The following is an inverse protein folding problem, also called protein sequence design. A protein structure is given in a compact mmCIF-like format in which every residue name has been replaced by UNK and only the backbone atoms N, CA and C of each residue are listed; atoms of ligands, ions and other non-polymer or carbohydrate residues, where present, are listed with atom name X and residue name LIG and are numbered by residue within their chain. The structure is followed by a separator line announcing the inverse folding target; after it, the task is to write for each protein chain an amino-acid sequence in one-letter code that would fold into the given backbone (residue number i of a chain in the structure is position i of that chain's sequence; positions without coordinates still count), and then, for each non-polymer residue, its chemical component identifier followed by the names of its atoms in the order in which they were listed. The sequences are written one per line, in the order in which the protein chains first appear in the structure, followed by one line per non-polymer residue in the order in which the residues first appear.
data_IF_419672203616
#
_entry.id   IF_419672203616
#
_cell.length_a   1.000
_cell.length_b   1.000
_cell.length_c   1.000
_cell.angle_alpha   90.00
_cell.angle_beta   90.00
_cell.angle_gamma   90.00
#
_symmetry.space_group_name_H-M   'P 1'
#
loop_
_entity.id
_entity.type
_entity.pdbx_description
1 polymer ?
#
# COMPACT_ATOMS: atom_id res chain seq x y z
N UNK A 1 -7.29 10.06 -3.92
CA UNK A 1 -7.03 9.39 -3.32
C UNK A 1 -6.06 8.72 -3.78
N UNK A 2 -5.90 7.38 -2.95
CA UNK A 2 -4.89 6.63 -3.27
C UNK A 2 -5.20 5.27 -3.84
N UNK A 3 -6.25 4.87 -3.33
CA UNK A 3 -6.58 3.31 -3.01
C UNK A 3 -6.89 2.79 -4.86
N UNK A 4 -6.80 3.26 -5.47
CA UNK A 4 -7.24 3.34 -6.78
C UNK A 4 -5.76 2.83 -7.56
N UNK A 5 -4.68 3.37 -7.27
CA UNK A 5 -3.57 2.89 -7.68
C UNK A 5 -2.30 2.22 -6.90
N UNK A 6 -2.98 0.92 -7.39
CA UNK A 6 -1.88 -0.15 -6.11
C UNK A 6 -0.26 -0.07 -6.90
N UNK A 7 0.30 -0.29 -6.03
CA UNK A 7 2.20 -0.52 -6.23
C UNK A 7 2.09 -2.33 -7.12
N UNK A 8 2.55 -2.04 -8.40
CA UNK A 8 2.79 -2.91 -9.07
C UNK A 8 3.91 -4.06 -8.32
N UNK A 9 4.22 -5.39 -8.82
CA UNK A 9 5.36 -6.35 -8.76
C UNK A 9 6.55 -5.81 -9.69
N UNK A 10 6.11 -5.52 -10.88
CA UNK A 10 6.61 -5.23 -11.91
C UNK A 10 7.31 -6.69 -12.55
N UNK A 11 6.42 -7.84 -12.31
CA UNK A 11 7.38 -9.34 -12.35
C UNK A 11 6.24 -9.55 -13.92
N UNK A 12 6.80 -10.93 -14.73
CA UNK A 12 6.67 -11.74 -15.36
C UNK A 12 5.30 -12.40 -14.58
N UNK A 13 4.25 -12.51 -15.17
CA UNK A 13 2.60 -12.84 -14.77
C UNK A 13 1.76 -12.54 -13.85
N UNK A 14 2.23 -10.99 -13.55
CA UNK A 14 1.44 -10.38 -12.72
C UNK A 14 0.39 -9.98 -13.44
N UNK A 15 -0.56 -9.75 -14.58
CA UNK A 15 -1.24 -9.93 -15.58
C UNK A 15 -2.10 -10.97 -15.44
N UNK A 16 -2.04 -11.79 -14.79
CA UNK A 16 -2.87 -13.44 -14.40
C UNK A 16 -3.52 -13.15 -13.91
N UNK A 17 -5.09 -13.91 -14.18
CA UNK A 17 -6.53 -13.56 -13.35
C UNK A 17 -6.38 -14.10 -12.07
N UNK A 18 -5.65 -14.14 -11.69
CA UNK A 18 -5.08 -15.10 -10.60
C UNK A 18 -4.40 -13.63 -9.27
N UNK A 19 -4.18 -12.62 -9.96
CA UNK A 19 -3.43 -11.62 -9.25
C UNK A 19 -4.32 -10.93 -9.19
N UNK A 20 -4.26 -10.53 -7.59
CA UNK A 20 -5.24 -9.16 -7.48
C UNK A 20 -4.17 -8.61 -6.19
N UNK A 21 -4.10 -7.25 -6.48
CA UNK A 21 -3.70 -5.85 -5.41
C UNK A 21 -5.06 -5.43 -4.45
N UNK A 22 -5.86 -6.47 -4.42
CA UNK A 22 -7.42 -5.64 -3.73
C UNK A 22 -8.01 -7.01 -2.55
N UNK A 23 -7.76 -7.21 -1.75
CA UNK A 23 -9.00 -7.83 -1.05
C UNK A 23 -9.97 -7.74 -0.65
N UNK A 24 -11.05 -8.93 -0.74
CA UNK A 24 -12.26 -8.43 -0.41
C UNK A 24 -12.94 -9.14 0.71
N UNK A 25 -12.84 -10.71 0.21
CA UNK A 25 -13.59 -11.83 0.78
C UNK A 25 -12.66 -13.25 1.07
N UNK A 26 -12.74 -13.83 1.90
CA UNK A 26 -11.72 -15.10 2.50
C UNK A 26 -12.36 -16.56 1.35
N UNK A 27 -14.17 -16.26 1.42
CA UNK A 27 -14.64 -17.74 1.26
C UNK A 27 -14.34 -18.06 -0.34
N UNK A 28 -14.31 -17.63 -1.27
CA UNK A 28 -13.25 -18.46 -2.62
C UNK A 28 -12.07 -19.13 -2.72
N UNK A 29 -11.43 -18.58 -1.38
CA UNK A 29 -10.24 -19.37 -1.48
C UNK A 29 -9.78 -20.44 -0.75
N UNK A 30 -11.05 -21.06 0.15
CA UNK A 30 -11.17 -22.25 0.65
C UNK A 30 -10.60 -23.35 0.55
N UNK A 31 -9.47 -24.03 0.97
CA UNK A 31 -9.11 -25.25 0.51
C UNK A 31 -7.34 -25.07 -0.69
N UNK A 32 -7.25 -23.68 -0.91
CA UNK A 32 -6.15 -23.38 -1.98
C UNK A 32 -5.00 -22.76 -1.38
N UNK A 33 -4.19 -22.54 -2.37
CA UNK A 33 -2.65 -22.32 -1.82
C UNK A 33 -2.59 -20.87 -2.20
N UNK A 34 -2.46 -20.23 -1.11
CA UNK A 34 -2.59 -18.32 -1.49
C UNK A 34 -1.76 -17.94 -1.16
N UNK A 35 -0.90 -16.69 -1.94
CA UNK A 35 0.53 -15.92 -1.73
C UNK A 35 -0.06 -14.62 -1.35
N UNK A 36 -0.06 -14.18 0.09
CA UNK A 36 -0.02 -12.58 -0.03
C UNK A 36 1.45 -12.05 0.21
N UNK A 37 1.34 -11.28 -0.73
CA UNK A 37 2.65 -10.32 -0.92
C UNK A 37 2.23 -8.78 -0.14
N UNK A 38 3.33 -8.89 0.92
CA UNK A 38 3.26 -7.68 1.98
C UNK A 38 3.61 -7.78 2.95
N UNK A 39 3.65 -6.81 3.68
CA UNK A 39 4.31 -6.63 5.30
C UNK A 39 3.48 -5.64 6.52
N UNK A 40 2.77 -5.18 5.79
CA UNK A 40 1.59 -4.34 6.54
C UNK A 40 0.44 -4.50 6.86
N UNK A 41 -0.57 -3.65 7.15
CA UNK A 41 -1.68 -4.07 8.03
C UNK A 41 -2.48 -4.51 6.80
N UNK A 42 -2.80 -4.63 5.75
CA UNK A 42 -3.58 -5.02 4.73
C UNK A 42 -3.03 -6.83 4.23
N UNK A 43 -1.70 -6.80 5.03
CA UNK A 43 -1.19 -8.31 4.17
C UNK A 43 -1.57 -8.94 4.99
N UNK A 44 -1.22 -8.38 6.60
CA UNK A 44 -1.63 -9.33 7.79
C UNK A 44 -3.06 -9.54 7.76
N UNK A 45 -3.72 -8.40 7.42
CA UNK A 45 -5.72 -8.78 8.13
C UNK A 45 -5.90 -9.92 6.67
N UNK A 46 -5.40 -9.37 5.28
CA UNK A 46 -5.38 -10.37 4.81
C UNK A 46 -5.59 -11.98 4.96
N UNK A 47 -4.23 -12.37 5.28
CA UNK A 47 -3.36 -13.77 5.43
C UNK A 47 -4.22 -14.01 6.73
N UNK A 48 -4.77 -13.59 7.92
CA UNK A 48 -5.31 -13.77 9.04
C UNK A 48 -6.70 -14.50 8.52
N UNK A 49 -7.48 -13.74 7.94
CA UNK A 49 -8.70 -13.96 7.57
C UNK A 49 -8.95 -15.29 6.35
N UNK A 50 -7.96 -15.20 5.46
CA UNK A 50 -8.01 -16.22 4.48
C UNK A 50 -7.45 -17.69 4.94
N UNK A 51 -6.70 -17.44 6.32
CA UNK A 51 -6.36 -18.93 6.83
C UNK A 51 -7.24 -19.09 8.21
N UNK A 52 -8.23 -17.87 8.66
CA UNK A 52 -9.64 -18.56 9.47
C UNK A 52 -10.50 -19.32 8.48
N UNK A 53 -10.55 -19.12 7.15
CA UNK A 53 -11.62 -19.58 6.26
C UNK A 53 -10.91 -20.95 5.38
N UNK A 54 -9.67 -21.13 5.58
CA UNK A 54 -9.15 -22.59 5.50
C UNK A 54 -8.01 -22.57 4.08
N UNK A 55 -7.81 -21.76 3.54
CA UNK A 55 -6.71 -21.62 3.11
C UNK A 55 -5.45 -21.88 3.68
N UNK A 56 -4.42 -22.48 2.49
CA UNK A 56 -3.07 -22.47 2.98
C UNK A 56 -2.15 -20.90 2.59
N UNK A 57 -1.75 -20.53 3.71
CA UNK A 57 -1.31 -19.16 3.07
C UNK A 57 0.28 -18.96 3.54
N UNK A 58 1.00 -18.31 2.57
CA UNK A 58 1.94 -18.05 2.15
C UNK A 58 2.53 -16.35 1.83
N UNK A 59 2.74 -16.01 3.52
CA UNK A 59 2.90 -14.46 3.42
C UNK A 59 4.57 -14.31 2.95
N UNK A 60 4.73 -13.17 1.81
CA UNK A 60 6.29 -12.94 1.10
C UNK A 60 6.18 -11.59 1.74
N UNK A 61 7.57 -11.79 2.48
CA UNK A 61 8.03 -9.99 2.70
C UNK A 61 8.90 -9.81 2.41
N UNK A 62 9.63 -8.73 1.65
CA UNK A 62 10.98 -8.92 1.34
C UNK A 62 11.99 -7.79 2.80
N UNK A 63 11.32 -7.44 3.66
CA UNK A 63 11.96 -7.15 4.63
C UNK A 63 12.24 -8.42 5.99
N UNK A 64 12.91 -7.74 6.93
CA UNK A 64 13.37 -9.12 7.59
C UNK A 64 12.32 -9.58 8.32
N UNK A 65 11.17 -9.19 8.91
CA UNK A 65 10.22 -8.83 9.60
C UNK A 65 9.07 -8.16 9.23
N UNK A 66 7.96 -8.69 9.90
CA UNK A 66 6.39 -7.54 9.69
C UNK A 66 6.92 -6.20 10.25
N UNK A 67 6.12 -5.22 9.56
CA UNK A 67 6.27 -3.94 9.91
C UNK A 67 5.75 -3.70 10.95
N UNK A 68 5.93 -2.74 12.00
CA UNK A 68 5.85 -2.14 13.49
C UNK A 68 4.39 -1.39 13.21
N UNK A 69 4.19 -0.87 12.09
CA UNK A 69 3.11 0.16 11.49
C UNK A 69 2.58 -0.97 12.23
N UNK A 70 2.26 -2.37 11.99
CA UNK A 70 0.64 -3.22 12.25
C UNK A 70 -0.06 -2.83 13.43
N UNK A 71 -1.10 -3.08 12.91
CA UNK A 71 -2.45 -2.40 14.44
C UNK A 71 -2.00 -3.51 15.48
N UNK A 72 -1.90 -2.54 17.03
CA UNK A 72 -1.27 -3.44 17.90
C UNK A 72 -2.23 -4.55 18.69
N UNK A 73 -3.37 -4.58 17.65
CA UNK A 73 -4.55 -5.89 18.07
C UNK A 73 -4.18 -6.89 17.04
N UNK A 74 -3.82 -6.50 16.00
CA UNK A 74 -3.20 -7.40 14.82
C UNK A 74 -1.99 -8.25 14.36
N UNK A 75 -1.13 -7.65 14.98
CA UNK A 75 0.28 -8.09 15.27
C UNK A 75 0.80 -9.63 15.69
N UNK A 76 0.04 -9.43 17.05
CA UNK A 76 0.40 -10.09 17.76
C UNK A 76 -0.40 -11.64 17.80
N UNK A 77 -1.34 -12.07 16.60
CA UNK A 77 -2.11 -12.76 16.33
C UNK A 77 -1.43 -13.41 15.17
N UNK A 78 -0.90 -12.62 14.11
CA UNK A 78 -0.67 -12.68 12.88
C UNK A 78 0.88 -13.47 12.99
N UNK A 79 1.67 -12.87 14.11
CA UNK A 79 2.94 -13.43 14.93
C UNK A 79 3.05 -14.99 15.30
N UNK A 80 1.91 -15.04 15.99
CA UNK A 80 1.41 -16.22 16.59
C UNK A 80 1.24 -17.09 15.81
N UNK A 81 0.40 -17.12 14.76
CA UNK A 81 0.14 -17.63 13.66
C UNK A 81 1.15 -18.31 12.87
N UNK A 82 2.01 -17.22 12.49
CA UNK A 82 3.88 -17.96 11.79
C UNK A 82 4.01 -18.51 12.53
N UNK A 83 4.28 -18.14 13.87
CA UNK A 83 4.81 -18.74 15.15
C UNK A 83 4.56 -20.56 14.93
N UNK A 84 3.46 -20.66 15.14
CA UNK A 84 2.94 -22.09 15.12
C UNK A 84 2.80 -22.80 13.85
N UNK A 85 3.16 -21.68 12.71
CA UNK A 85 3.41 -22.79 11.65
C UNK A 85 1.92 -22.74 10.38
N UNK A 86 1.38 -21.97 11.20
CA UNK A 86 -0.55 -21.84 10.58
C UNK A 86 -0.61 -21.19 9.37
N UNK A 87 0.60 -20.09 9.20
CA UNK A 87 0.74 -19.40 8.03
C UNK A 87 2.05 -19.18 7.91
N UNK A 88 2.59 -19.98 7.05
CA UNK A 88 3.92 -20.13 6.19
C UNK A 88 4.37 -18.47 6.23
N UNK A 89 5.90 -18.53 6.37
CA UNK A 89 6.18 -16.95 6.34
C UNK A 89 7.13 -16.90 5.85
N UNK A 90 7.62 -16.07 4.70
CA UNK A 90 9.10 -15.88 3.69
C UNK A 90 9.50 -14.57 3.88
N UNK A 91 10.54 -14.10 5.22
CA UNK A 91 11.18 -12.88 4.88
C UNK A 91 12.21 -12.96 4.15
N UNK A 92 12.68 -11.58 4.38
CA UNK A 92 13.89 -11.52 2.99
C UNK A 92 13.65 -11.92 1.76
N UNK A 93 12.21 -12.26 1.14
CA UNK A 93 11.70 -12.92 0.35
C UNK A 93 10.88 -11.74 -0.82
N UNK A 94 11.03 -12.44 -1.76
CA UNK A 94 10.40 -11.27 -3.31
C UNK A 94 9.68 -12.38 -4.00
N UNK A 95 8.63 -12.34 -4.51
CA UNK A 95 8.13 -12.94 -6.07
C UNK A 95 8.89 -12.53 -7.00
N UNK A 96 9.50 -13.18 -8.38
CA UNK A 96 10.11 -13.17 -9.45
C UNK A 96 9.28 -13.47 -10.43
N UNK A 97 8.35 -14.25 -10.43
CA UNK A 97 7.99 -15.01 -11.50
C UNK A 97 6.49 -15.49 -10.98
N UNK A 98 5.35 -15.25 -11.42
CA UNK A 98 4.07 -15.71 -11.38
C UNK A 98 3.84 -16.56 -12.56
N UNK A 99 3.46 -18.24 -12.45
CA UNK A 99 2.95 -18.58 -13.33
C UNK A 99 1.26 -19.46 -13.34
N UNK A 100 0.61 -20.20 -14.57
CA UNK A 100 -0.62 -20.51 -13.82
C UNK A 100 -0.69 -21.39 -12.30
N UNK A 101 -0.12 -22.17 -12.07
CA UNK A 101 -0.24 -23.04 -10.81
C UNK A 101 1.00 -22.81 -9.79
N UNK A 102 1.75 -21.99 -10.36
CA UNK A 102 3.47 -22.05 -9.36
C UNK A 102 3.68 -20.22 -8.99
N UNK A 103 4.63 -19.69 -8.23
CA UNK A 103 5.33 -18.77 -8.15
C UNK A 103 6.59 -19.16 -7.47
N UNK A 104 7.65 -18.15 -8.45
CA UNK A 104 8.85 -18.46 -8.11
C UNK A 104 9.29 -17.07 -7.30
N UNK A 105 10.21 -17.39 -5.85
CA UNK A 105 10.39 -16.70 -5.01
C UNK A 105 12.07 -16.54 -5.16
N UNK A 106 12.38 -15.54 -4.52
CA UNK A 106 13.98 -15.40 -4.72
C UNK A 106 13.99 -15.07 -2.95
N UNK A 107 15.16 -15.50 -2.28
CA UNK A 107 15.50 -14.91 -1.37
C UNK A 107 16.55 -13.67 -1.01
N UNK A 108 16.61 -12.69 -0.63
CA UNK A 108 17.40 -11.74 -1.14
C UNK A 108 18.44 -11.65 -0.15
N UNK A 109 18.96 -12.48 0.29
CA UNK A 109 20.39 -12.80 1.24
C UNK A 109 20.89 -13.62 1.13
N UNK A 110 20.94 -14.76 0.52
CA UNK A 110 21.26 -16.26 -0.40
C UNK A 110 21.07 -16.09 -1.34
N UNK A 111 20.21 -15.30 -2.17
CA UNK A 111 20.02 -15.31 -3.72
C UNK A 111 19.02 -16.57 -4.01
N UNK A 112 19.13 -17.61 -3.14
CA UNK A 112 18.59 -18.86 -3.62
C UNK A 112 17.02 -18.55 -4.31
N UNK A 113 16.65 -19.23 -5.65
CA UNK A 113 15.61 -19.57 -6.01
C UNK A 113 14.80 -20.44 -5.55
N UNK A 114 12.97 -20.67 -5.39
CA UNK A 114 12.82 -21.90 -5.41
C UNK A 114 10.90 -21.40 -5.50
N UNK A 115 10.14 -22.65 -6.40
CA UNK A 115 9.08 -22.65 -6.90
C UNK A 115 8.35 -23.35 -5.63
N UNK A 116 6.76 -22.45 -5.83
CA UNK A 116 6.11 -22.73 -4.83
C UNK A 116 4.36 -23.08 -5.63
N UNK A 117 4.00 -24.35 -5.37
CA UNK A 117 2.42 -24.13 -5.05
C UNK A 117 1.80 -22.77 -4.57
N UNK A 118 0.75 -22.56 -6.22
CA UNK A 118 0.27 -21.31 -6.15
C UNK A 118 -1.25 -21.10 -6.46
N UNK A 119 -2.04 -20.91 -6.20
CA UNK A 119 -3.70 -21.23 -7.12
C UNK A 119 -4.04 -19.67 -7.01
N UNK A 120 -3.56 -18.46 -6.36
CA UNK A 120 -4.24 -17.12 -6.24
C UNK A 120 -2.91 -16.17 -5.63
N UNK A 121 -2.65 -15.49 -5.97
CA UNK A 121 -2.11 -13.55 -5.22
C UNK A 121 -2.51 -12.73 -5.23
N UNK A 122 -2.43 -12.29 -3.57
CA UNK A 122 -2.86 -11.03 -3.34
C UNK A 122 -1.38 -10.27 -3.07
N UNK A 123 -1.43 -9.44 -4.19
CA UNK A 123 -0.57 -8.28 -3.91
C UNK A 123 -0.58 -6.84 -3.32
N UNK A 124 -0.48 -6.94 -1.89
CA UNK A 124 -0.65 -6.42 -0.77
C UNK A 124 0.41 -5.16 -0.60
N UNK A 125 1.22 -4.75 -1.68
CA UNK A 125 2.37 -4.33 -1.89
C UNK A 125 1.85 -2.82 -1.25
N UNK A 126 0.86 -2.11 -1.28
CA UNK A 126 0.55 -0.10 -1.37
C UNK A 126 -0.33 0.26 -2.10
N UNK A 127 0.00 1.65 -1.92
CA UNK A 127 -0.93 2.17 -3.01
C UNK A 127 0.15 3.36 -3.27
N UNK A 128 -0.60 4.15 -4.64
CA UNK A 128 0.07 5.59 -4.41
C UNK A 128 -0.73 6.69 -4.87
N UNK A 129 -0.49 7.96 -4.88
CA UNK A 129 -1.62 8.76 -5.70
C UNK A 129 -1.36 8.99 -6.61
N UNK A 130 -2.15 9.28 -7.76
CA UNK A 130 -2.40 9.58 -9.44
C UNK A 130 -1.87 10.86 -9.44
N UNK A 131 -0.12 10.42 -9.58
CA UNK A 131 1.14 11.58 -9.82
C UNK A 131 0.76 12.22 -11.29
N UNK A 132 0.22 11.30 -11.98
CA UNK A 132 0.42 11.75 -13.56
C UNK A 132 -0.80 12.79 -13.70
N UNK A 133 -2.23 12.42 -13.25
CA UNK A 133 -3.07 13.46 -12.80
C UNK A 133 -2.56 15.26 -12.19
N UNK A 134 -1.70 15.10 -10.83
CA UNK A 134 -0.83 16.21 -10.17
C UNK A 134 -0.60 16.87 -11.46
N UNK A 135 0.74 16.00 -12.14
CA UNK A 135 1.51 16.90 -12.99
C UNK A 135 0.81 17.43 -14.07
N UNK A 136 -0.25 16.84 -14.53
CA UNK A 136 -1.32 17.22 -15.58
C UNK A 136 -1.84 18.35 -15.37
N UNK A 137 -1.55 19.13 -13.76
CA UNK A 137 -2.47 20.40 -13.50
C UNK A 137 -1.26 21.22 -13.57
N UNK A 138 0.29 20.93 -13.91
CA UNK A 138 1.16 21.93 -13.04
C UNK A 138 1.60 21.67 -12.06
N UNK A 139 0.92 20.70 -11.04
CA UNK A 139 2.21 20.83 -9.52
C UNK A 139 3.56 19.40 -9.92
N UNK A 140 4.10 20.39 -9.11
CA UNK A 140 5.69 19.30 -8.94
C UNK A 140 5.75 18.30 -8.08
N UNK A 141 6.25 17.38 -8.50
CA UNK A 141 6.22 16.08 -7.75
C UNK A 141 7.75 15.80 -7.55
N UNK A 142 8.29 15.52 -6.56
CA UNK A 142 9.46 15.35 -5.84
C UNK A 142 9.88 13.99 -6.34
N UNK A 143 10.87 13.68 -6.71
CA UNK A 143 11.13 12.58 -7.52
C UNK A 143 11.26 11.10 -6.63
N UNK A 144 12.12 11.40 -5.55
CA UNK A 144 12.97 10.41 -4.20
C UNK A 144 11.44 10.31 -3.40
N UNK A 145 10.32 11.16 -3.01
CA UNK A 145 9.30 10.90 -1.87
C UNK A 145 7.93 10.76 -2.71
N UNK A 146 8.07 11.14 -3.96
CA UNK A 146 6.54 11.22 -4.72
C UNK A 146 5.84 12.37 -4.21
N UNK A 147 6.11 13.32 -2.93
CA UNK A 147 4.92 14.33 -2.96
C UNK A 147 5.00 15.46 -3.69
N UNK A 148 3.75 15.86 -3.72
CA UNK A 148 3.26 17.03 -4.37
C UNK A 148 4.40 18.21 -3.53
N UNK A 149 4.62 19.30 -4.40
CA UNK A 149 4.58 20.77 -3.82
C UNK A 149 3.82 21.42 -3.40
N UNK A 150 3.96 21.60 -1.78
CA UNK A 150 2.79 22.93 -1.59
C UNK A 150 3.23 23.49 -0.33
N UNK A 151 2.55 24.53 0.37
CA UNK A 151 2.82 24.93 1.85
C UNK A 151 2.08 24.38 2.62
N UNK A 152 3.24 23.65 3.14
CA UNK A 152 2.72 23.02 5.01
C UNK A 152 1.22 24.31 5.42
N UNK A 153 1.37 25.31 5.51
CA UNK A 153 0.90 26.02 6.24
C UNK A 153 -0.52 26.60 5.90
N UNK A 154 -0.72 26.94 4.09
CA UNK A 154 -1.97 27.00 3.75
C UNK A 154 -2.31 26.14 2.74
N UNK A 155 -2.00 24.90 2.89
CA UNK A 155 -1.94 23.81 1.64
C UNK A 155 -1.98 23.75 0.22
N UNK A 156 -1.63 25.47 0.06
CA UNK A 156 -1.65 26.13 -1.55
C UNK A 156 -1.00 25.04 -2.37
N UNK A 157 -0.66 24.48 -3.28
CA UNK A 157 0.34 24.02 -4.51
C UNK A 157 1.40 24.93 -4.91
N UNK A 158 2.03 24.55 -5.90
CA UNK A 158 3.05 25.61 -6.30
C UNK A 158 2.67 26.03 -7.30
N UNK A 159 0.98 25.99 -7.66
CA UNK A 159 0.09 26.28 -8.59
C UNK A 159 -0.89 27.08 -7.96
N UNK A 160 -1.26 28.26 -7.92
CA UNK A 160 -2.18 29.40 -7.30
C UNK A 160 -3.12 29.07 -7.33
N UNK A 161 -3.63 29.03 -6.51
CA UNK A 161 -5.59 28.82 -6.26
C UNK A 161 -5.44 27.29 -6.56
N UNK A 162 -4.69 25.80 -6.18
CA UNK A 162 -5.13 24.81 -6.62
C UNK A 162 -4.06 24.49 -4.84
N UNK A 163 -5.15 23.52 -4.09
CA UNK A 163 -5.23 23.31 -3.04
C UNK A 163 -5.29 21.93 -2.81
N UNK A 164 -3.81 20.88 -1.84
CA UNK A 164 -4.37 19.74 -1.47
C UNK A 164 -4.58 19.42 0.20
N UNK A 165 -5.29 18.44 -0.36
CA UNK A 165 -5.77 18.07 1.18
C UNK A 165 -5.77 16.29 1.15
N UNK A 166 -5.53 16.05 2.48
CA UNK A 166 -5.56 14.47 2.54
C UNK A 166 -4.46 13.82 2.26
N UNK A 167 -4.82 12.35 2.12
CA UNK A 167 -3.41 11.59 1.51
C UNK A 167 -2.58 11.94 -0.18
N UNK A 168 -3.67 13.00 -0.22
CA UNK A 168 -2.34 13.19 -1.56
C UNK A 168 -1.03 13.62 -1.32
N UNK A 169 -1.13 14.56 -0.53
CA UNK A 169 0.03 15.28 0.34
C UNK A 169 0.68 14.33 0.91
N UNK A 170 0.92 12.85 0.99
CA UNK A 170 1.39 12.23 1.76
C UNK A 170 2.94 11.41 0.71
N UNK A 171 3.02 11.57 -0.81
CA UNK A 171 3.37 10.83 -1.85
C UNK A 171 3.67 9.20 -1.65
N UNK A 172 4.88 8.89 -0.89
CA UNK A 172 5.23 7.44 -0.86
C UNK A 172 4.89 7.02 0.51
N UNK A 173 4.58 7.99 1.17
CA UNK A 173 4.29 7.55 2.81
C UNK A 173 2.77 7.72 3.06
N UNK A 174 1.67 7.25 2.34
CA UNK A 174 0.43 6.88 2.61
C UNK A 174 0.04 6.40 3.93
N UNK A 175 0.83 5.96 4.77
CA UNK A 175 0.19 5.67 6.08
C UNK A 175 0.14 6.29 7.42
N UNK A 176 1.25 7.99 6.63
CA UNK A 176 1.46 8.81 7.49
C UNK A 176 -0.29 9.83 7.24
N UNK A 177 -0.96 10.22 6.72
CA UNK A 177 -2.08 10.91 6.59
C UNK A 177 -3.25 9.65 6.76
N UNK A 178 -3.86 10.25 7.57
CA UNK A 178 -5.63 9.49 7.96
C UNK A 178 -6.52 10.92 8.29
N UNK A 179 -7.49 10.04 8.77
CA UNK A 179 -9.14 11.41 8.67
C UNK A 179 -8.97 12.11 10.17
N UNK A 180 -8.17 11.63 11.03
CA UNK A 180 -8.04 12.32 12.31
C UNK A 180 -6.87 13.28 11.97
N UNK A 181 -5.65 13.23 10.83
CA UNK A 181 -5.00 14.48 10.86
C UNK A 181 -5.02 14.75 9.96
N UNK A 182 -5.48 14.71 8.90
CA UNK A 182 -5.81 15.45 7.19
C UNK A 182 -7.06 16.17 7.22
N UNK A 183 -8.26 16.02 8.28
CA UNK A 183 -9.10 16.58 8.58
C UNK A 183 -9.11 18.25 8.90
N UNK A 184 -7.90 18.65 9.16
CA UNK A 184 -7.54 19.98 10.15
C UNK A 184 -6.67 20.59 8.44
N UNK A 185 -6.61 19.95 7.32
CA UNK A 185 -6.19 20.70 5.71
C UNK A 185 -7.42 21.51 5.37
N UNK A 186 -8.65 21.11 5.76
CA UNK A 186 -9.32 21.71 5.40
C UNK A 186 -9.98 23.54 5.79
N UNK A 187 -9.58 23.28 7.66
CA UNK A 187 -9.66 24.92 7.74
C UNK A 187 -8.35 25.40 7.03
N UNK A 188 -7.00 24.84 7.25
CA UNK A 188 -5.73 25.82 6.48
C UNK A 188 -6.68 26.40 4.87
N UNK A 189 -6.73 25.50 4.26
CA UNK A 189 -7.27 25.70 3.39
C UNK A 189 -8.41 27.12 2.92
N UNK A 190 -9.86 27.28 4.01
CA UNK A 190 -10.37 28.25 4.20
C UNK A 190 -9.77 29.31 4.08
N UNK A 191 -9.08 29.18 5.28
CA UNK A 191 -8.04 30.36 6.29
C UNK A 191 -7.78 31.15 5.09
N UNK A 192 -6.63 30.47 4.09
CA UNK A 192 -5.72 31.29 3.34
C UNK A 192 -6.47 32.02 2.44
N UNK A 193 -7.85 31.18 1.84
CA UNK A 193 -8.88 32.00 0.63
C UNK A 193 -9.36 33.08 1.34
N UNK A 194 -9.85 33.06 2.78
CA UNK A 194 -10.29 34.48 3.05
C UNK A 194 -9.38 35.57 3.41
N UNK A 195 -7.79 35.28 3.25
CA UNK A 195 -6.94 36.06 3.80
C UNK A 195 -6.76 36.74 2.84
N UNK A 196 -6.80 35.59 1.18
CA UNK A 196 -5.81 36.06 0.21
C UNK A 196 -7.35 37.02 -0.45
N UNK A 197 -8.34 36.92 -0.33
CA UNK A 197 -9.93 37.47 -0.69
C UNK A 197 -9.74 39.21 -0.24
N UNK A 198 -9.37 38.81 1.22
CA UNK A 198 -9.69 40.38 2.36
C UNK A 198 -8.40 41.23 1.67
N UNK A 199 -7.34 40.70 1.22
CA UNK A 199 -6.14 41.46 0.88
C UNK A 199 -6.41 41.62 -0.67
N UNK A 200 -7.61 41.03 -1.57
CA UNK A 200 -7.83 42.06 -2.92
C UNK A 200 -8.51 42.65 -2.91
N UNK A 201 -9.76 42.66 -1.82
CA UNK A 201 -10.56 44.06 -1.67
C UNK A 201 -9.89 45.07 -1.09
N UNK A 202 -8.75 45.20 -0.27
CA UNK A 202 -7.76 46.62 0.43
C UNK A 202 -7.11 47.25 -0.25
N UNK A 203 -6.90 46.50 -1.94
CA UNK A 203 -6.16 46.98 -2.96
C UNK A 203 -6.96 47.61 -4.00
#
# INVERSE_FOLDING_TARGET
GYFDHANPLNIPGEELPKVSHYYKDAHPFYDRDVAVVGGANSAAIAALDLRRHGARVTLIHRGPQLRRSIKYWILPDIENRIANGEVKALFQTVVVEIKSSTIRVRNLVTGEESELPNDFVFALTGYHTDNDFLRSMGIEIDPETMKPSFNHETMESNVPGIYLAGVVTAGKDTGKIFIENGRFHGGQIINDILEQSLKKIAT
#
